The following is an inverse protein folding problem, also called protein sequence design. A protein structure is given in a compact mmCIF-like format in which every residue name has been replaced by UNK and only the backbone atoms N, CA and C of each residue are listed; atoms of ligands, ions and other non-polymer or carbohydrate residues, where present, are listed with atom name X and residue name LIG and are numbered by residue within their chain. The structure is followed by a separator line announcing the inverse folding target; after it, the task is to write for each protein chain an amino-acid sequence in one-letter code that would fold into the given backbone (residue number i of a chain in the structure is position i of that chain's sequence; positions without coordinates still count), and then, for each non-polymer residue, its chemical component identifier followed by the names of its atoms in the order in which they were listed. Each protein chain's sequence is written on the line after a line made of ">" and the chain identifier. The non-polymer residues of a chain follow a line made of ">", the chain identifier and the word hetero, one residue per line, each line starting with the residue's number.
data_IF_825949356615
#
_entry.id   IF_825949356615
#
_cell.length_a   1.000
_cell.length_b   1.000
_cell.length_c   1.000
_cell.angle_alpha   90.00
_cell.angle_beta   90.00
_cell.angle_gamma   90.00
#
_symmetry.space_group_name_H-M   'P 1'
#
loop_
_entity.id
_entity.type
_entity.pdbx_description
1 polymer ?
#
# COMPACT_ATOMS: atom_id res chain seq x y z
N UNK A 1 -21.41 -15.61 16.90
CA UNK A 1 -21.85 -14.63 15.85
C UNK A 1 -20.66 -14.40 14.91
N UNK A 2 -20.64 -15.33 13.70
CA UNK A 2 -19.56 -15.68 13.06
C UNK A 2 -18.91 -14.17 12.23
N UNK A 3 -17.89 -14.14 12.50
CA UNK A 3 -16.93 -12.52 11.68
C UNK A 3 -17.19 -13.48 10.00
N UNK A 4 -18.18 -12.69 9.59
CA UNK A 4 -17.91 -12.83 7.86
C UNK A 4 -16.95 -12.12 7.32
N UNK A 5 -15.86 -12.51 6.15
CA UNK A 5 -15.23 -12.19 5.14
C UNK A 5 -16.17 -10.69 4.94
N UNK A 6 -15.64 -9.52 5.33
CA UNK A 6 -16.26 -8.16 5.02
C UNK A 6 -15.52 -7.61 3.89
N UNK A 7 -16.08 -6.74 2.36
CA UNK A 7 -15.11 -6.43 1.52
C UNK A 7 -14.53 -5.07 2.46
N UNK A 8 -13.36 -5.02 2.94
CA UNK A 8 -12.81 -3.83 3.66
C UNK A 8 -11.54 -3.22 3.03
N UNK A 9 -11.14 -2.33 3.32
CA UNK A 9 -9.81 -1.46 2.74
C UNK A 9 -8.73 -2.64 3.31
N UNK A 10 -9.16 -2.88 4.63
CA UNK A 10 -7.96 -3.57 4.98
C UNK A 10 -8.26 -5.36 4.68
N UNK A 11 -9.17 -5.55 4.16
CA UNK A 11 -9.02 -7.12 3.76
C UNK A 11 -7.59 -7.49 2.47
N UNK A 12 -8.42 -9.01 2.52
CA UNK A 12 -7.15 -9.55 1.86
C UNK A 12 -7.63 -9.79 0.57
N UNK A 13 -6.94 -9.10 -0.35
CA UNK A 13 -6.78 -8.84 -1.71
C UNK A 13 -5.99 -10.31 -2.21
N UNK A 14 -6.63 -10.80 -3.43
CA UNK A 14 -6.28 -12.41 -3.70
C UNK A 14 -5.88 -12.19 -5.24
N UNK A 15 -4.96 -12.37 -6.11
CA UNK A 15 -5.12 -12.76 -7.21
C UNK A 15 -4.37 -13.97 -7.92
N UNK A 16 -4.51 -14.55 -8.90
CA UNK A 16 -4.13 -15.76 -9.45
C UNK A 16 -3.40 -15.18 -10.42
N UNK A 17 -1.95 -15.81 -10.48
CA UNK A 17 -1.32 -15.56 -11.88
C UNK A 17 -1.36 -16.67 -13.15
N UNK A 18 -1.08 -16.26 -14.23
CA UNK A 18 -0.54 -17.18 -14.86
C UNK A 18 -0.29 -18.11 -14.92
N UNK A 19 0.60 -18.51 -14.44
CA UNK A 19 1.47 -19.71 -14.01
C UNK A 19 0.84 -20.55 -12.95
N UNK A 20 -0.68 -20.53 -12.37
CA UNK A 20 -1.37 -20.61 -11.55
C UNK A 20 -0.76 -20.76 -10.24
N UNK A 21 -0.05 -19.67 -9.43
CA UNK A 21 -0.06 -18.97 -8.17
C UNK A 21 -1.23 -18.43 -7.79
N UNK A 22 -1.17 -18.61 -6.19
CA UNK A 22 -1.97 -17.63 -5.40
C UNK A 22 -0.91 -16.99 -4.76
N UNK A 23 -1.28 -15.25 -5.16
CA UNK A 23 -1.00 -14.31 -4.66
C UNK A 23 -2.02 -13.49 -3.90
N UNK A 24 -1.70 -13.70 -2.13
CA UNK A 24 -2.39 -13.10 -1.24
C UNK A 24 -1.90 -11.71 -0.17
N UNK A 25 -2.54 -10.68 -0.05
CA UNK A 25 -1.95 -9.52 0.54
C UNK A 25 -3.51 -9.77 1.80
N UNK A 26 -2.58 -9.04 3.01
CA UNK A 26 -3.60 -8.95 4.11
C UNK A 26 -3.60 -8.30 5.52
N UNK A 27 -1.71 -7.89 5.18
CA UNK A 27 -1.32 -7.27 6.42
C UNK A 27 -0.80 -5.60 6.23
N UNK A 28 -0.71 -5.00 6.93
CA UNK A 28 -0.76 -3.60 6.99
C UNK A 28 -0.30 -3.23 8.58
N UNK A 29 1.32 -2.63 8.55
CA UNK A 29 1.88 -2.03 9.96
C UNK A 29 2.24 -0.58 9.86
N UNK A 30 1.96 0.17 10.56
CA UNK A 30 2.64 1.66 10.77
C UNK A 30 4.21 1.84 11.54
N UNK A 31 5.51 1.84 11.16
CA UNK A 31 6.90 2.31 11.63
C UNK A 31 6.90 3.63 11.48
N UNK A 32 7.40 4.40 12.26
CA UNK A 32 7.78 6.16 12.54
C UNK A 32 9.02 6.10 11.55
N UNK A 33 9.61 5.23 11.88
CA UNK A 33 11.18 5.12 11.17
C UNK A 33 11.55 4.19 10.10
N UNK A 34 9.98 4.30 9.54
CA UNK A 34 10.12 3.21 8.12
C UNK A 34 10.86 2.05 8.36
N UNK A 35 10.73 1.47 8.92
CA UNK A 35 11.72 0.25 9.39
C UNK A 35 10.98 -0.93 9.89
N UNK A 36 10.52 -1.91 9.12
CA UNK A 36 9.94 -2.74 9.91
C UNK A 36 10.88 -4.06 10.97
N UNK A 37 9.59 -4.62 11.83
CA UNK A 37 10.18 -5.38 12.75
C UNK A 37 9.95 -6.46 12.70
N UNK A 38 11.50 -7.45 13.04
CA UNK A 38 11.33 -8.26 12.74
C UNK A 38 10.36 -9.29 13.16
N UNK A 39 10.05 -9.43 14.74
CA UNK A 39 8.40 -9.72 15.47
C UNK A 39 7.50 -9.58 15.09
N UNK A 40 6.92 -8.62 14.45
CA UNK A 40 5.73 -8.14 13.64
C UNK A 40 5.86 -8.81 12.23
N UNK A 41 6.95 -8.61 11.24
CA UNK A 41 7.16 -10.43 9.74
C UNK A 41 6.47 -11.41 10.71
N UNK A 42 7.71 -11.85 11.65
CA UNK A 42 7.02 -13.00 11.97
C UNK A 42 5.43 -13.60 12.47
N UNK A 43 4.95 -12.63 12.79
CA UNK A 43 3.30 -12.25 13.65
C UNK A 43 2.55 -12.39 11.65
N UNK A 44 3.04 -11.86 11.04
CA UNK A 44 2.62 -11.66 9.82
C UNK A 44 2.38 -12.68 8.80
N UNK A 45 3.43 -13.56 9.12
CA UNK A 45 4.01 -14.77 8.48
C UNK A 45 2.73 -15.59 8.65
N UNK A 46 2.59 -15.73 10.13
CA UNK A 46 1.63 -16.54 10.84
C UNK A 46 -0.15 -16.08 10.58
N UNK A 47 -0.29 -14.61 10.36
CA UNK A 47 -1.75 -14.80 10.01
C UNK A 47 -2.17 -14.65 8.65
N UNK A 48 -0.89 -14.86 7.75
CA UNK A 48 -1.07 -14.78 6.05
C UNK A 48 -1.28 -16.20 6.09
N UNK A 49 -0.50 -16.93 7.03
CA UNK A 49 -1.13 -18.52 6.75
C UNK A 49 -2.42 -18.46 7.85
N UNK A 50 -2.83 -18.24 8.45
CA UNK A 50 -4.70 -18.33 9.19
C UNK A 50 -5.50 -17.95 8.26
N UNK A 51 -5.06 -16.68 7.67
CA UNK A 51 -6.38 -16.53 6.51
C UNK A 51 -6.42 -16.74 5.21
N UNK A 52 -5.38 -17.76 4.89
CA UNK A 52 -5.24 -18.53 4.04
C UNK A 52 -5.65 -19.48 4.08
N UNK A 53 -5.89 -20.51 4.86
CA UNK A 53 -6.33 -21.94 5.69
C UNK A 53 -7.65 -21.70 5.60
N UNK A 54 -8.59 -20.25 6.44
CA UNK A 54 -9.50 -19.77 6.27
C UNK A 54 -10.20 -19.63 5.16
N UNK A 55 -9.80 -19.19 4.62
CA UNK A 55 -10.04 -18.63 2.98
C UNK A 55 -10.83 -19.88 1.71
N UNK A 56 -9.46 -20.51 1.93
CA UNK A 56 -9.20 -21.97 1.05
C UNK A 56 -8.36 -23.26 2.01
N UNK A 57 -9.84 -23.68 2.59
CA UNK A 57 -9.63 -24.88 3.22
C UNK A 57 -9.29 -26.05 2.89
N UNK A 58 -9.59 -26.00 1.38
CA UNK A 58 -8.80 -27.25 0.57
C UNK A 58 -8.05 -27.11 0.06
N UNK A 59 -7.17 -25.98 0.29
CA UNK A 59 -5.69 -25.97 -0.22
C UNK A 59 -4.83 -25.81 1.47
N UNK A 60 -5.11 -26.33 2.52
CA UNK A 60 -4.34 -26.47 3.72
C UNK A 60 -3.25 -26.96 3.38
N UNK A 61 -2.90 -27.85 2.97
CA UNK A 61 -1.57 -28.45 2.48
C UNK A 61 -0.69 -27.72 1.58
N UNK A 62 -0.98 -26.72 1.01
CA UNK A 62 -0.23 -26.18 -0.02
C UNK A 62 1.05 -24.85 1.04
N UNK A 63 1.96 -25.21 0.84
CA UNK A 63 2.93 -24.27 1.09
C UNK A 63 3.39 -22.67 1.14
N UNK A 64 3.60 -22.17 1.74
CA UNK A 64 4.07 -20.75 1.03
C UNK A 64 5.57 -20.84 0.43
N UNK A 65 5.91 -20.64 -0.69
CA UNK A 65 7.05 -20.72 -1.22
C UNK A 65 7.57 -19.15 -0.73
N UNK A 66 6.83 -18.16 -0.80
CA UNK A 66 7.52 -16.87 -0.40
C UNK A 66 6.46 -16.01 0.32
N UNK A 67 6.79 -15.50 1.71
CA UNK A 67 6.13 -14.24 2.34
C UNK A 67 6.89 -13.30 2.16
N UNK A 68 6.81 -12.03 2.19
CA UNK A 68 7.42 -10.61 2.03
C UNK A 68 6.29 -9.29 2.74
N UNK A 69 7.32 -8.10 3.05
CA UNK A 69 6.72 -6.76 3.02
C UNK A 69 7.06 -5.64 2.51
N UNK A 70 6.69 -4.64 2.25
CA UNK A 70 7.05 -3.50 1.28
C UNK A 70 6.63 -1.91 2.00
N UNK A 71 7.38 -1.54 2.06
CA UNK A 71 6.92 -0.16 2.33
C UNK A 71 6.01 0.79 1.62
N UNK A 72 5.02 1.33 1.76
CA UNK A 72 4.12 2.09 0.84
C UNK A 72 4.01 3.38 1.15
N UNK A 73 4.34 4.31 0.38
CA UNK A 73 4.17 6.00 0.38
C UNK A 73 3.07 6.43 0.49
N UNK A 74 2.77 7.09 1.62
CA UNK A 74 1.48 7.32 1.85
C UNK A 74 2.05 8.88 2.02
N UNK A 75 0.16 9.69 1.40
CA UNK A 75 0.61 11.59 2.29
C UNK A 75 -1.30 10.97 2.56
N UNK A 76 -1.10 12.23 3.99
CA UNK A 76 -2.88 11.56 4.83
C UNK A 76 -3.49 12.82 3.83
N UNK A 77 -3.44 13.61 3.11
CA UNK A 77 -4.23 14.43 2.38
C UNK A 77 -4.77 13.20 0.94
N UNK A 78 -4.27 12.42 0.72
CA UNK A 78 -4.00 11.31 -0.59
C UNK A 78 -3.69 11.81 -2.05
N UNK A 79 -2.89 13.08 -1.52
CA UNK A 79 -2.47 13.54 -3.12
C UNK A 79 -1.10 13.01 -3.44
N UNK A 80 -0.80 13.39 -4.55
CA UNK A 80 0.79 12.54 -5.14
C UNK A 80 1.53 13.89 -5.37
N UNK A 81 2.60 13.52 -5.46
CA UNK A 81 3.37 14.69 -5.63
C UNK A 81 3.85 14.26 -6.85
N UNK A 82 3.75 15.45 -7.94
CA UNK A 82 4.41 15.28 -9.42
C UNK A 82 4.81 16.49 -9.88
N UNK A 83 6.44 16.59 -10.06
CA UNK A 83 7.20 17.52 -10.64
C UNK A 83 8.79 17.39 -10.47
N UNK A 84 9.20 18.89 -10.44
CA UNK A 84 10.71 19.23 -10.23
C UNK A 84 11.08 19.01 -8.49
N UNK A 85 11.75 18.36 -7.91
CA UNK A 85 12.23 18.76 -6.22
C UNK A 85 13.48 18.94 -6.04
N UNK A 86 14.12 18.93 -6.96
CA UNK A 86 15.38 20.25 -6.91
C UNK A 86 16.02 20.41 -8.22
N UNK A 87 17.08 21.19 -8.76
CA UNK A 87 17.70 21.34 -9.94
C UNK A 87 17.67 19.76 -10.80
N UNK A 88 17.37 19.76 -11.74
CA UNK A 88 17.59 18.44 -12.31
C UNK A 88 17.09 17.29 -11.52
N UNK A 89 16.49 17.59 -10.20
CA UNK A 89 15.37 16.09 -9.82
C UNK A 89 14.33 16.09 -9.74
N UNK A 90 13.65 15.29 -10.54
CA UNK A 90 12.44 15.23 -10.65
C UNK A 90 11.58 14.17 -10.14
N UNK A 91 10.31 14.02 -9.30
CA UNK A 91 8.87 12.79 -8.68
C UNK A 91 8.37 12.79 -9.14
N UNK A 92 7.69 11.98 -9.22
CA UNK A 92 6.17 11.08 -8.98
C UNK A 92 5.96 10.33 -7.38
N UNK A 93 5.98 10.93 -6.42
CA UNK A 93 6.07 10.62 -4.86
C UNK A 93 4.21 10.05 -4.75
N UNK A 94 3.79 9.78 -3.62
CA UNK A 94 2.85 8.91 -2.84
C UNK A 94 1.90 8.73 -4.19
N UNK A 95 1.97 7.89 -4.30
CA UNK A 95 0.89 6.73 -4.98
C UNK A 95 0.05 6.21 -4.51
N UNK A 96 0.25 5.95 -3.56
CA UNK A 96 -1.38 5.62 -2.58
C UNK A 96 -1.62 4.06 -2.82
N UNK A 97 -0.26 3.43 -2.86
CA UNK A 97 -0.60 1.86 -3.09
C UNK A 97 -1.39 1.65 -4.99
N UNK A 98 -1.03 2.89 -5.45
CA UNK A 98 -1.22 2.04 -6.69
C UNK A 98 0.24 2.79 -7.67
N UNK A 99 0.95 2.10 -6.85
CA UNK A 99 2.64 2.64 -7.49
C UNK A 99 2.37 1.84 -9.02
N UNK A 100 1.77 0.45 -9.32
CA UNK A 100 2.46 0.01 -10.63
C UNK A 100 1.61 0.96 -11.17
N UNK A 101 0.18 0.96 -11.84
CA UNK A 101 -0.90 1.46 -12.68
C UNK A 101 -0.17 3.26 -12.55
N UNK A 102 -0.42 3.89 -11.39
CA UNK A 102 0.10 5.23 -11.19
C UNK A 102 1.25 5.77 -11.67
N UNK A 103 1.97 4.96 -11.23
CA UNK A 103 3.64 4.88 -11.46
C UNK A 103 3.93 5.20 -12.95
N UNK A 104 3.48 3.86 -13.60
CA UNK A 104 3.93 3.37 -14.98
C UNK A 104 3.39 4.83 -15.71
N UNK A 105 2.10 5.65 -15.36
CA UNK A 105 1.40 6.42 -15.85
C UNK A 105 2.06 8.21 -16.06
N UNK A 106 2.62 8.42 -14.26
CA UNK A 106 3.15 8.86 -14.31
C UNK A 106 4.48 9.29 -14.77
N UNK A 107 5.23 8.11 -14.68
CA UNK A 107 6.69 8.26 -15.27
C UNK A 107 6.73 8.44 -16.28
N UNK A 108 6.05 8.19 -17.30
CA UNK A 108 5.92 8.53 -18.68
C UNK A 108 5.45 10.07 -19.14
N UNK A 109 4.85 10.52 -18.20
CA UNK A 109 4.37 12.07 -18.00
C UNK A 109 5.47 13.22 -17.28
N UNK A 110 6.24 12.28 -16.80
CA UNK A 110 7.59 12.52 -16.03
C UNK A 110 8.37 13.09 -17.46
N UNK A 111 8.71 11.70 -18.32
CA UNK A 111 9.80 11.79 -19.18
C UNK A 111 9.13 12.98 -20.19
N UNK A 112 7.76 12.81 -20.70
CA UNK A 112 7.57 14.23 -21.73
C UNK A 112 8.04 15.27 -21.10
N UNK A 113 7.49 15.47 -19.72
CA UNK A 113 8.15 17.07 -18.98
C UNK A 113 8.99 16.86 -19.64
N UNK A 114 10.19 16.15 -19.07
CA UNK A 114 11.83 16.97 -18.75
C UNK A 114 11.90 16.91 -20.56
N UNK A 115 11.23 16.56 -21.66
CA UNK A 115 12.01 16.03 -22.91
C UNK A 115 10.77 17.66 -23.26
N UNK A 116 10.45 18.26 -22.36
CA UNK A 116 9.59 19.49 -23.06
C UNK A 116 8.46 19.47 -23.57
N UNK A 117 7.87 18.32 -23.85
CA UNK A 117 6.46 18.19 -24.42
C UNK A 117 5.19 18.82 -23.62
N UNK A 118 4.05 19.18 -24.13
CA UNK A 118 3.04 19.65 -24.06
C UNK A 118 2.03 18.60 -23.62
N UNK A 119 1.63 18.56 -21.80
CA UNK A 119 0.61 17.62 -22.23
C UNK A 119 -0.59 18.20 -21.45
N UNK A 120 -1.72 17.89 -21.17
CA UNK A 120 -2.66 18.60 -20.40
C UNK A 120 -3.26 17.58 -18.93
N UNK A 121 -2.36 16.52 -19.21
CA UNK A 121 -2.35 15.33 -17.72
C UNK A 121 -0.78 16.11 -17.19
N UNK A 122 -0.11 16.74 -17.61
CA UNK A 122 1.06 17.74 -17.11
C UNK A 122 0.80 18.58 -16.12
N UNK A 123 0.08 19.65 -17.11
CA UNK A 123 -0.26 20.36 -16.48
C UNK A 123 -1.48 20.34 -15.33
N UNK A 124 -2.45 19.33 -15.32
CA UNK A 124 -3.31 18.78 -14.18
C UNK A 124 -2.50 18.64 -12.54
N UNK A 125 -1.43 17.62 -13.51
CA UNK A 125 -0.61 17.25 -12.31
C UNK A 125 0.59 17.78 -11.80
N UNK A 126 1.17 19.04 -12.35
CA UNK A 126 1.38 20.00 -11.89
C UNK A 126 1.11 21.29 -10.69
N UNK A 127 -0.50 21.29 -11.11
CA UNK A 127 -1.31 22.04 -10.69
C UNK A 127 -1.98 21.68 -8.98
N UNK A 128 -1.38 20.21 -9.17
CA UNK A 128 -2.13 19.20 -8.26
C UNK A 128 -1.48 20.00 -6.59
N UNK A 129 -2.47 20.16 -5.33
CA UNK A 129 -1.69 21.04 -4.22
C UNK A 129 -0.46 20.05 -3.70
N UNK A 130 -0.36 18.83 -4.08
CA UNK A 130 0.93 17.83 -3.25
C UNK A 130 0.28 17.39 -1.82
N UNK A 131 1.23 16.55 -1.58
CA UNK A 131 1.06 16.08 -0.19
C UNK A 131 1.20 17.31 1.12
N UNK A 132 0.28 17.05 2.02
CA UNK A 132 0.32 17.49 2.78
C UNK A 132 1.09 17.13 4.18
N UNK A 133 1.69 18.11 5.41
CA UNK A 133 2.27 17.96 6.23
C UNK A 133 1.41 16.97 7.14
N UNK A 134 2.10 16.00 7.60
CA UNK A 134 1.81 15.08 8.77
C UNK A 134 1.54 15.54 10.03
N UNK A 135 0.90 15.58 10.94
CA UNK A 135 1.23 16.30 12.74
C UNK A 135 2.16 15.39 12.66
N UNK A 136 2.45 16.28 13.90
CA UNK A 136 3.90 15.72 14.52
C UNK A 136 3.84 14.69 15.79
N UNK A 137 4.96 13.65 15.98
CA UNK A 137 4.75 12.82 16.84
C UNK A 137 4.74 13.70 18.23
N UNK A 138 3.77 12.33 19.67
CA UNK A 138 3.30 11.23 19.18
C UNK A 138 1.84 11.20 18.49
N UNK A 139 0.83 11.77 18.18
CA UNK A 139 0.02 12.40 17.61
C UNK A 139 -0.60 11.90 15.65
N UNK A 140 0.51 11.46 15.22
CA UNK A 140 0.40 11.03 13.94
C UNK A 140 0.50 9.46 14.54
N UNK A 141 1.38 8.76 15.21
CA UNK A 141 1.50 7.32 15.52
C UNK A 141 -0.36 6.80 15.69
N UNK A 142 -0.84 7.66 16.98
CA UNK A 142 -1.76 7.37 17.74
C UNK A 142 -2.53 7.83 16.44
N UNK A 143 -2.88 8.08 15.87
CA UNK A 143 -3.93 8.34 14.64
C UNK A 143 -3.64 7.26 13.91
N UNK A 144 -2.69 6.82 13.04
CA UNK A 144 -2.53 5.91 12.32
C UNK A 144 -3.20 4.27 12.95
N UNK A 145 -2.43 4.19 13.81
CA UNK A 145 -2.70 3.13 14.78
C UNK A 145 -3.89 2.70 15.26
N UNK A 146 -4.85 4.05 15.43
CA UNK A 146 -5.95 3.49 15.20
C UNK A 146 -6.34 3.29 14.76
N UNK A 147 -6.83 4.10 13.35
CA UNK A 147 -7.22 3.38 12.51
C UNK A 147 -6.96 2.25 11.78
N UNK A 148 -5.51 1.76 11.61
CA UNK A 148 -5.36 0.64 11.41
C UNK A 148 -5.56 -0.47 12.03
N UNK A 149 -5.91 -0.56 13.79
CA UNK A 149 -6.37 -1.31 14.45
C UNK A 149 -7.83 -1.41 14.42
N UNK A 150 -8.59 -0.72 14.10
CA UNK A 150 -10.39 -0.57 13.83
C UNK A 150 -10.60 -0.98 12.45
N UNK A 151 -9.56 -0.56 11.35
CA UNK A 151 -9.63 -1.30 9.97
C UNK A 151 -9.83 -2.76 10.34
N UNK A 152 -8.41 -2.98 10.56
CA UNK A 152 -8.75 -4.82 10.96
C UNK A 152 -9.40 -5.10 11.96
N UNK A 153 -9.95 -4.63 12.95
CA UNK A 153 -11.25 -5.28 13.32
C UNK A 153 -12.29 -5.23 12.69
N UNK A 154 -12.49 -4.39 11.61
CA UNK A 154 -13.64 -4.73 10.96
C UNK A 154 -13.69 -5.39 9.53
N UNK A 155 -12.30 -5.93 9.26
CA UNK A 155 -11.79 -6.69 8.39
C UNK A 155 -11.61 -7.93 8.75
N UNK A 156 -12.18 -8.57 10.37
CA UNK A 156 -12.87 -9.89 10.81
C UNK A 156 -12.26 -11.62 10.71
N UNK A 157 -12.13 -11.76 9.71
CA UNK A 157 -11.76 -13.08 9.65
C UNK A 157 -10.40 -13.16 8.33
N UNK A 158 -10.02 -11.72 7.47
CA UNK A 158 -9.23 -11.73 7.19
C UNK A 158 -8.06 -11.28 7.46
N UNK A 159 -7.98 -10.51 8.30
CA UNK A 159 -6.66 -10.32 9.10
C UNK A 159 -6.45 -10.91 10.29
#
# INVERSE_FOLDING_TARGET
>A
MGRLFRRTRFGSTVRRTVDNRILMRNSFSFHPDGRPREKQLKHNIETHRKSFERRFPMLSKVDFEYSWSGAICLSDNHEGFFGQLAPNVYGALCCNGLGITRGTATGKLLADMIAGERNELIDFLVASPGPNRTPPEPFLSMGVNSVLKWGQFRAGLEV
#
